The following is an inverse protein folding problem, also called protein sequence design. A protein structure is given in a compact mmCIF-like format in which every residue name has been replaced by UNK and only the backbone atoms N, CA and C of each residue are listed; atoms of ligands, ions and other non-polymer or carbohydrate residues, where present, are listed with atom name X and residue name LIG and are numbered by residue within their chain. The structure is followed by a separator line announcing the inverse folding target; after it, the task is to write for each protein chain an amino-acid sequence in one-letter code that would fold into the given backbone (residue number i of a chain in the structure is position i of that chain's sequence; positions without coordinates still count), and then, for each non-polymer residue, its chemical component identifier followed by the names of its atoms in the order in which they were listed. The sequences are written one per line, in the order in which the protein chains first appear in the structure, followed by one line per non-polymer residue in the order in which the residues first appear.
data_IF_138206731679
#
_entry.id   IF_138206731679
#
_cell.length_a   1.000
_cell.length_b   1.000
_cell.length_c   1.000
_cell.angle_alpha   90.00
_cell.angle_beta   90.00
_cell.angle_gamma   90.00
#
_symmetry.space_group_name_H-M   'P 1'
#
loop_
_entity.id
_entity.type
_entity.pdbx_description
1 polymer ?
#
# COMPACT_ATOMS: atom_id res chain seq x y z
N UNK A 1 1.32 -19.15 -25.02
CA UNK A 1 1.70 -18.29 -23.75
C UNK A 1 2.99 -17.35 -23.69
N UNK A 2 2.82 -16.03 -22.87
CA UNK A 2 4.25 -15.45 -22.54
C UNK A 2 4.64 -16.20 -21.44
N UNK A 3 6.29 -16.20 -21.47
CA UNK A 3 7.02 -16.64 -20.35
C UNK A 3 6.76 -15.49 -19.28
N UNK A 4 6.30 -16.67 -18.29
CA UNK A 4 6.04 -16.14 -16.86
C UNK A 4 5.75 -17.19 -15.75
N UNK A 5 5.76 -17.00 -14.69
CA UNK A 5 4.99 -17.56 -13.57
C UNK A 5 3.74 -17.68 -13.67
N UNK A 6 3.39 -19.06 -13.76
CA UNK A 6 1.82 -19.26 -13.39
C UNK A 6 1.26 -19.58 -12.00
N UNK A 7 0.30 -18.77 -11.72
CA UNK A 7 -0.49 -18.47 -11.02
C UNK A 7 -2.12 -19.35 -10.99
N UNK A 8 -2.12 -20.35 -10.00
CA UNK A 8 -3.56 -20.93 -10.39
C UNK A 8 -4.73 -19.77 -9.13
N UNK A 9 -5.51 -19.69 -9.77
CA UNK A 9 -6.82 -19.20 -8.56
C UNK A 9 -7.82 -19.82 -8.83
N UNK A 10 -8.76 -19.47 -7.36
CA UNK A 10 -8.42 -18.49 -6.24
C UNK A 10 -7.28 -19.31 -5.64
N UNK A 11 -6.18 -18.15 -5.00
CA UNK A 11 -5.51 -18.88 -4.15
C UNK A 11 -6.15 -19.06 -3.13
N UNK A 12 -5.46 -20.90 -1.83
CA UNK A 12 -6.34 -20.94 -1.07
C UNK A 12 -4.93 -20.91 0.48
N UNK A 13 -3.52 -20.69 -0.25
CA UNK A 13 -3.03 -21.01 0.98
C UNK A 13 -2.01 -19.46 0.48
N UNK A 14 -1.34 -17.81 0.81
CA UNK A 14 -1.09 -17.11 0.59
C UNK A 14 -0.05 -16.17 1.99
N UNK A 15 0.96 -15.85 1.38
CA UNK A 15 1.75 -14.79 2.82
C UNK A 15 1.31 -13.33 1.99
N UNK A 16 0.95 -12.76 3.27
CA UNK A 16 1.09 -11.26 2.89
C UNK A 16 2.57 -11.00 3.38
N UNK A 17 2.89 -10.06 2.64
CA UNK A 17 4.10 -9.40 3.24
C UNK A 17 4.62 -8.03 3.79
N UNK A 18 2.86 -7.31 3.56
CA UNK A 18 2.50 -5.97 4.39
C UNK A 18 1.28 -6.37 5.33
N UNK A 19 1.48 -5.41 6.05
CA UNK A 19 0.47 -4.91 7.07
C UNK A 19 -1.02 -4.30 5.63
N UNK A 20 -0.65 -3.77 4.93
CA UNK A 20 -1.81 -3.30 3.90
C UNK A 20 -2.31 -4.12 3.36
N UNK A 21 -1.31 -5.39 2.77
CA UNK A 21 -2.12 -6.51 2.02
C UNK A 21 -3.41 -7.44 2.81
N UNK A 22 -2.61 -7.82 3.90
CA UNK A 22 -3.23 -8.38 4.83
C UNK A 22 -4.44 -8.12 6.10
N UNK A 23 -4.68 -6.18 5.71
CA UNK A 23 -5.67 -5.70 5.95
C UNK A 23 -6.89 -5.75 4.60
N UNK A 24 -6.76 -5.54 3.66
CA UNK A 24 -7.23 -5.60 2.38
C UNK A 24 -8.24 -7.27 2.27
N UNK A 25 -6.89 -8.00 2.32
CA UNK A 25 -7.84 -9.53 2.41
C UNK A 25 -8.74 -9.88 3.70
N UNK A 26 -8.66 -9.03 5.04
CA UNK A 26 -9.62 -9.00 5.74
C UNK A 26 -11.02 -8.89 5.38
N UNK A 27 -10.90 -7.10 4.45
CA UNK A 27 -12.44 -6.60 3.97
C UNK A 27 -12.47 -7.62 3.07
N UNK A 28 -12.01 -8.15 1.94
CA UNK A 28 -12.32 -8.93 1.34
C UNK A 28 -13.04 -10.65 1.61
N UNK A 29 -12.87 -10.61 2.94
CA UNK A 29 -13.11 -11.41 3.28
C UNK A 29 -12.43 -12.78 3.01
N UNK A 30 -11.66 -12.31 2.77
CA UNK A 30 -10.39 -13.79 2.43
C UNK A 30 -9.54 -14.01 3.52
N UNK A 31 -9.41 -13.69 4.82
CA UNK A 31 -8.58 -13.81 5.93
C UNK A 31 -8.11 -15.39 5.81
N UNK A 32 -8.91 -16.50 5.57
CA UNK A 32 -8.64 -17.55 5.80
C UNK A 32 -8.11 -18.00 4.79
N UNK A 33 -7.52 -17.89 3.69
CA UNK A 33 -6.71 -17.58 2.74
C UNK A 33 -5.15 -17.32 3.03
N UNK A 34 -5.28 -16.94 4.37
CA UNK A 34 -3.85 -16.74 4.62
C UNK A 34 -2.76 -17.47 5.47
N UNK A 35 -2.06 -18.10 4.98
CA UNK A 35 -1.26 -19.22 6.01
C UNK A 35 -0.23 -18.05 6.94
N UNK A 36 0.67 -17.41 6.38
CA UNK A 36 1.35 -16.40 6.95
C UNK A 36 1.31 -14.57 7.05
N UNK A 37 1.86 -13.93 7.80
CA UNK A 37 2.44 -12.50 7.46
C UNK A 37 3.36 -12.35 8.30
N UNK A 38 3.89 -11.35 6.99
CA UNK A 38 5.32 -10.46 7.55
C UNK A 38 4.99 -9.35 8.68
N UNK A 39 6.24 -8.96 8.98
CA UNK A 39 6.11 -7.52 9.87
C UNK A 39 5.17 -7.42 10.55
N UNK A 40 5.16 -8.47 11.47
CA UNK A 40 4.08 -8.60 12.93
C UNK A 40 3.38 -7.15 13.46
N UNK A 41 4.69 -5.97 13.81
CA UNK A 41 4.86 -4.99 14.83
C UNK A 41 3.91 -4.17 14.13
N UNK A 42 3.97 -4.51 12.74
CA UNK A 42 3.40 -3.21 12.10
C UNK A 42 2.04 -3.24 11.56
N UNK A 43 1.28 -4.84 12.31
CA UNK A 43 0.15 -4.96 11.96
C UNK A 43 -0.82 -4.29 13.24
N UNK A 44 -1.62 -3.22 12.36
CA UNK A 44 -2.76 -2.81 13.08
C UNK A 44 -4.12 -3.84 13.24
N UNK A 45 -4.56 -4.21 12.68
CA UNK A 45 -6.03 -5.10 12.19
C UNK A 45 -6.09 -6.17 13.58
N UNK A 46 -6.81 -6.39 14.54
CA UNK A 46 -6.58 -7.04 15.31
C UNK A 46 -7.26 -8.60 15.41
N UNK A 47 -8.15 -8.59 13.86
CA UNK A 47 -8.14 -9.66 13.58
C UNK A 47 -6.59 -10.67 13.05
N UNK A 48 -5.96 -9.94 12.71
CA UNK A 48 -4.85 -10.62 12.26
C UNK A 48 -3.93 -11.17 13.18
N UNK A 49 -3.44 -9.87 13.96
CA UNK A 49 -2.79 -9.97 15.42
C UNK A 49 -3.53 -11.46 16.32
N UNK A 50 -4.32 -11.33 16.36
CA UNK A 50 -4.75 -12.62 17.10
C UNK A 50 -5.21 -13.76 16.88
N UNK A 51 -5.11 -13.69 15.31
CA UNK A 51 -5.24 -15.22 14.63
C UNK A 51 -3.76 -15.53 14.82
N UNK A 52 -2.94 -14.72 14.39
CA UNK A 52 -0.98 -15.11 15.13
C UNK A 52 -1.07 -15.38 16.47
N UNK A 53 -1.64 -14.87 17.01
CA UNK A 53 -1.45 -14.99 18.60
C UNK A 53 -1.94 -16.66 19.12
N UNK A 54 -2.96 -16.88 18.38
CA UNK A 54 -3.22 -17.94 18.34
C UNK A 54 -3.06 -19.16 17.33
N UNK A 55 -1.59 -18.99 16.85
CA UNK A 55 -1.09 -19.77 15.87
C UNK A 55 -1.83 -20.09 14.97
N UNK A 56 -3.40 -19.71 14.39
CA UNK A 56 -3.76 -19.99 12.93
C UNK A 56 -3.07 -19.29 12.03
N UNK A 57 -2.07 -18.43 11.81
CA UNK A 57 -1.62 -17.54 11.27
C UNK A 57 -0.39 -17.48 11.63
N UNK A 58 0.76 -17.66 10.39
CA UNK A 58 2.36 -17.89 10.97
C UNK A 58 2.85 -16.20 11.41
N UNK A 59 3.69 -16.26 12.19
CA UNK A 59 4.44 -14.82 11.81
C UNK A 59 5.98 -15.42 11.48
N UNK A 60 5.50 -14.66 9.97
CA UNK A 60 6.75 -15.07 8.77
C UNK A 60 8.52 -14.21 9.43
N UNK A 61 8.25 -13.53 10.60
CA UNK A 61 9.66 -12.26 10.40
C UNK A 61 9.40 -11.10 9.95
N UNK A 62 10.43 -10.41 9.43
CA UNK A 62 10.61 -9.07 8.97
C UNK A 62 10.75 -9.27 7.41
N UNK A 63 9.56 -8.32 6.91
CA UNK A 63 9.80 -9.04 4.91
C UNK A 63 10.85 -8.83 4.35
N UNK A 64 12.17 -7.89 4.50
CA UNK A 64 13.15 -7.46 4.77
C UNK A 64 14.47 -8.91 4.95
N UNK A 65 13.58 -9.65 5.82
CA UNK A 65 14.25 -10.87 6.24
C UNK A 65 13.67 -11.90 6.71
N UNK A 66 12.91 -12.72 5.62
CA UNK A 66 11.64 -13.40 6.56
C UNK A 66 12.61 -14.56 6.25
N UNK A 67 11.78 -15.67 7.68
CA UNK A 67 11.81 -16.63 8.08
C UNK A 67 11.88 -17.74 6.94
N UNK A 68 12.56 -18.41 6.38
CA UNK A 68 12.57 -18.99 4.75
C UNK A 68 12.27 -20.57 5.46
N UNK A 69 12.64 -20.61 6.33
CA UNK A 69 12.07 -22.56 7.02
C UNK A 69 10.27 -22.03 7.38
N UNK A 70 10.29 -21.22 7.62
CA UNK A 70 8.82 -21.28 7.76
C UNK A 70 7.61 -20.81 6.23
N UNK A 71 8.46 -20.41 5.44
CA UNK A 71 7.93 -20.12 4.63
C UNK A 71 7.85 -21.80 3.57
N UNK A 72 8.63 -22.51 3.61
CA UNK A 72 8.80 -23.67 3.09
C UNK A 72 7.69 -24.39 4.20
N UNK A 73 7.89 -24.49 5.20
CA UNK A 73 6.93 -25.27 5.91
C UNK A 73 5.12 -24.82 5.77
N UNK A 74 4.45 -23.80 5.28
CA UNK A 74 3.53 -22.97 5.06
C UNK A 74 2.92 -23.86 3.73
N UNK A 75 4.22 -24.04 3.25
CA UNK A 75 3.26 -24.65 1.71
C UNK A 75 1.99 -23.71 0.76
N UNK A 76 2.69 -22.42 0.88
CA UNK A 76 2.27 -21.00 0.25
C UNK A 76 2.13 -21.56 -1.12
N UNK A 77 0.28 -21.30 -1.55
CA UNK A 77 0.78 -21.13 -3.11
C UNK A 77 1.32 -19.85 -4.13
N UNK A 78 1.64 -18.87 -3.03
CA UNK A 78 2.15 -17.16 -3.26
C UNK A 78 2.12 -16.67 -2.51
N UNK A 79 3.60 -15.79 -2.50
CA UNK A 79 4.04 -14.74 -1.94
C UNK A 79 3.63 -13.15 -2.39
N UNK A 80 2.93 -12.46 -1.67
CA UNK A 80 2.15 -11.50 -1.98
C UNK A 80 3.45 -10.16 -1.74
N UNK A 81 4.37 -9.94 -1.95
CA UNK A 81 5.28 -8.97 -2.37
C UNK A 81 5.18 -7.72 -2.75
N UNK A 82 6.06 -6.39 -2.07
CA UNK A 82 5.91 -5.46 -2.86
C UNK A 82 7.39 -5.20 -3.36
N UNK A 83 7.43 -4.70 -4.40
CA UNK A 83 8.61 -4.33 -5.31
C UNK A 83 9.83 -3.54 -4.71
N UNK A 84 10.84 -3.53 -4.90
CA UNK A 84 11.80 -2.46 -4.44
C UNK A 84 12.49 -2.27 -5.68
N UNK A 85 12.76 -1.34 -5.89
CA UNK A 85 13.60 -1.05 -6.69
C UNK A 85 15.05 -1.25 -6.71
N UNK A 86 15.49 -1.91 -7.66
CA UNK A 86 17.09 -2.31 -7.70
C UNK A 86 17.16 -3.82 -6.37
N UNK A 87 16.16 -3.73 -5.50
CA UNK A 87 16.52 -5.07 -4.94
C UNK A 87 16.05 -6.53 -5.39
N UNK A 88 16.55 -7.42 -4.77
CA UNK A 88 16.27 -8.89 -5.22
C UNK A 88 15.54 -9.41 -4.41
N UNK A 89 14.60 -10.35 -3.80
CA UNK A 89 13.82 -10.58 -2.83
C UNK A 89 14.86 -11.69 -2.15
N UNK A 90 15.97 -11.83 -2.35
CA UNK A 90 17.02 -12.84 -1.74
C UNK A 90 16.49 -14.18 -1.69
N UNK A 91 16.75 -14.93 -0.91
CA UNK A 91 16.26 -16.40 -0.33
C UNK A 91 14.92 -17.14 -0.38
N UNK A 92 14.20 -16.13 -0.67
CA UNK A 92 12.64 -16.25 -0.93
C UNK A 92 12.25 -16.32 -2.60
N UNK A 93 13.26 -16.34 -3.59
CA UNK A 93 13.36 -16.37 -5.05
C UNK A 93 13.43 -17.69 -5.44
N UNK A 94 14.53 -18.47 -4.46
CA UNK A 94 14.56 -20.10 -4.38
C UNK A 94 14.27 -20.79 -3.88
N UNK A 95 12.47 -20.27 -3.24
CA UNK A 95 11.99 -21.67 -2.45
C UNK A 95 10.94 -21.87 -3.67
N UNK A 96 10.99 -21.89 -4.88
CA UNK A 96 9.97 -21.97 -5.48
C UNK A 96 8.39 -21.98 -5.89
N UNK A 97 8.03 -20.94 -4.72
CA UNK A 97 7.09 -20.37 -4.49
C UNK A 97 6.44 -19.29 -5.34
N UNK A 98 5.35 -19.07 -6.20
CA UNK A 98 5.44 -18.19 -6.98
C UNK A 98 5.38 -16.45 -6.31
N UNK A 99 6.10 -15.71 -6.62
CA UNK A 99 6.06 -14.17 -6.24
C UNK A 99 5.03 -13.70 -6.78
N UNK A 100 3.98 -12.74 -6.24
CA UNK A 100 3.58 -11.82 -6.72
C UNK A 100 3.53 -10.47 -6.64
N UNK A 101 3.87 -9.51 -7.03
CA UNK A 101 4.53 -7.85 -7.12
C UNK A 101 3.38 -7.58 -6.50
N UNK A 102 3.14 -6.36 -5.52
CA UNK A 102 1.71 -6.05 -5.37
C UNK A 102 2.40 -4.49 -5.80
N UNK A 103 2.30 -3.96 -6.23
CA UNK A 103 3.14 -2.73 -6.58
C UNK A 103 1.67 -1.19 -6.08
N UNK A 104 0.53 -1.68 -5.37
CA UNK A 104 0.13 -0.85 -4.97
C UNK A 104 0.47 0.72 -4.88
N UNK A 105 1.41 0.47 -4.03
CA UNK A 105 2.36 1.73 -3.13
C UNK A 105 2.98 2.43 -4.49
N UNK A 106 3.05 2.19 -5.53
CA UNK A 106 3.88 3.11 -6.49
C UNK A 106 2.31 3.63 -7.41
N UNK A 107 1.51 3.31 -6.94
CA UNK A 107 0.38 4.07 -7.78
C UNK A 107 0.35 5.35 -7.36
N UNK A 108 0.16 6.71 -8.43
CA UNK A 108 0.27 8.12 -8.55
C UNK A 108 -1.21 8.48 -8.33
N UNK A 109 -2.55 7.98 -7.96
CA UNK A 109 -3.85 8.41 -8.06
C UNK A 109 -4.73 7.44 -6.65
N UNK A 110 -5.11 8.00 -6.17
CA UNK A 110 -6.34 7.63 -4.62
C UNK A 110 -6.78 6.29 -5.19
N UNK A 111 -7.73 6.72 -6.16
CA UNK A 111 -8.60 5.77 -6.97
C UNK A 111 -7.89 4.55 -7.59
N UNK A 112 -6.47 4.89 -8.61
CA UNK A 112 -5.39 4.10 -8.84
C UNK A 112 -5.27 2.59 -7.92
N UNK A 113 -4.83 3.41 -6.28
CA UNK A 113 -4.33 2.19 -5.72
C UNK A 113 -5.48 1.54 -4.82
N UNK A 114 -6.53 1.85 -4.78
CA UNK A 114 -7.61 1.50 -3.99
C UNK A 114 -8.12 0.46 -5.23
N UNK A 115 -8.52 0.76 -6.67
CA UNK A 115 -8.36 -0.47 -7.85
C UNK A 115 -7.91 -1.74 -7.23
N UNK A 116 -6.68 -1.76 -6.92
CA UNK A 116 -5.80 -3.00 -6.40
C UNK A 116 -7.04 -3.70 -6.06
N UNK A 117 -7.42 -3.27 -5.07
CA UNK A 117 -8.57 -4.33 -4.28
C UNK A 117 -9.49 -5.29 -5.42
N UNK A 118 -9.50 -5.26 -6.24
CA UNK A 118 -10.09 -5.63 -7.43
C UNK A 118 -9.15 -6.80 -8.07
N UNK A 119 -7.73 -6.73 -8.41
CA UNK A 119 -6.65 -7.40 -8.67
C UNK A 119 -6.69 -8.81 -7.12
N UNK A 120 -6.58 -8.10 -5.66
CA UNK A 120 -6.62 -9.20 -5.00
C UNK A 120 -7.65 -10.14 -4.67
N UNK A 121 -9.17 -9.28 -5.41
CA UNK A 121 -10.56 -9.82 -5.31
C UNK A 121 -10.38 -11.33 -6.24
N UNK A 122 -9.70 -10.92 -7.30
CA UNK A 122 -9.30 -11.78 -8.64
C UNK A 122 -8.52 -13.41 -7.83
N UNK A 123 -7.34 -12.52 -7.07
CA UNK A 123 -6.57 -14.02 -6.50
C UNK A 123 -7.12 -14.91 -5.93
N UNK A 124 -8.05 -14.13 -5.06
CA UNK A 124 -8.74 -14.69 -3.84
C UNK A 124 -10.24 -15.36 -4.09
N UNK A 125 -10.45 -14.94 -5.35
CA UNK A 125 -12.26 -15.23 -5.50
C UNK A 125 -13.16 -14.73 -5.09
N UNK A 126 -12.78 -13.58 -4.77
CA UNK A 126 -14.03 -12.65 -4.03
C UNK A 126 -14.03 -11.15 -5.13
N UNK A 127 -14.55 -11.59 -6.39
CA UNK A 127 -14.55 -10.33 -7.67
C UNK A 127 -15.60 -9.63 -6.83
N UNK A 128 -16.33 -10.76 -6.48
CA UNK A 128 -17.98 -9.49 -6.68
C UNK A 128 -17.62 -8.36 -5.26
N UNK A 129 -17.11 -9.03 -4.34
CA UNK A 129 -16.97 -8.13 -3.06
C UNK A 129 -15.94 -7.14 -2.91
N UNK A 130 -14.81 -7.04 -3.82
CA UNK A 130 -13.56 -6.43 -4.68
C UNK A 130 -14.29 -5.38 -5.22
N UNK A 131 -15.13 -5.69 -6.02
CA UNK A 131 -15.73 -4.60 -7.24
C UNK A 131 -17.30 -3.77 -6.69
N UNK A 132 -17.84 -4.36 -5.46
CA UNK A 132 -18.72 -3.91 -4.45
C UNK A 132 -17.89 -2.65 -3.61
N UNK A 133 -16.77 -3.28 -3.16
CA UNK A 133 -16.15 -2.05 -2.06
C UNK A 133 -15.82 -0.62 -3.03
N UNK A 134 -15.16 -1.38 -4.19
CA UNK A 134 -14.68 -0.14 -4.97
C UNK A 134 -15.12 0.75 -5.52
N UNK A 135 -16.43 0.15 -5.78
CA UNK A 135 -17.60 1.23 -6.63
C UNK A 135 -18.37 2.13 -5.03
N UNK A 136 -17.88 1.77 -3.73
CA UNK A 136 -18.30 2.47 -2.82
C UNK A 136 -17.14 3.26 -2.76
N UNK A 137 -15.97 3.10 -2.60
CA UNK A 137 -15.01 4.01 -2.32
C UNK A 137 -14.99 4.83 -3.53
N UNK A 138 -14.78 4.56 -4.80
CA UNK A 138 -15.00 5.47 -5.56
C UNK A 138 -16.29 6.42 -5.87
N UNK A 139 -17.02 5.84 -5.48
CA UNK A 139 -18.52 6.86 -5.42
C UNK A 139 -17.90 8.28 -4.24
N UNK A 140 -17.91 7.35 -3.16
CA UNK A 140 -17.65 8.79 -2.05
C UNK A 140 -16.66 9.36 -2.26
N UNK A 141 -15.26 8.96 -2.91
CA UNK A 141 -14.16 9.81 -3.41
C UNK A 141 -14.50 10.90 -4.29
N UNK A 142 -15.33 10.95 -5.20
CA UNK A 142 -16.22 11.29 -6.71
C UNK A 142 -16.96 12.22 -5.90
N UNK A 143 -17.40 12.05 -5.33
CA UNK A 143 -18.86 13.01 -4.35
C UNK A 143 -17.98 14.17 -3.31
N UNK A 144 -17.16 13.63 -2.74
CA UNK A 144 -16.14 14.54 -1.84
C UNK A 144 -15.46 15.24 -2.84
N UNK A 145 -14.41 14.68 -3.43
CA UNK A 145 -13.76 16.00 -4.57
C UNK A 145 -14.63 17.01 -5.88
N UNK A 146 -15.97 16.38 -6.07
CA UNK A 146 -17.07 17.69 -6.47
C UNK A 146 -17.55 18.50 -5.37
N UNK A 147 -17.74 17.98 -4.40
CA UNK A 147 -18.11 19.18 -2.98
C UNK A 147 -16.90 20.14 -2.66
N UNK A 148 -15.36 19.72 -3.06
CA UNK A 148 -14.15 20.22 -2.57
C UNK A 148 -14.10 21.23 -3.90
N UNK A 149 -14.03 20.87 -5.31
CA UNK A 149 -14.16 21.96 -6.12
C UNK A 149 -15.11 22.82 -6.29
N UNK A 150 -16.08 22.96 -5.50
CA UNK A 150 -17.26 24.16 -5.38
C UNK A 150 -16.43 25.26 -4.38
N UNK A 151 -15.42 24.82 -3.81
CA UNK A 151 -15.05 25.49 -2.78
C UNK A 151 -13.67 26.80 -3.71
N UNK A 152 -13.48 27.43 -3.08
CA UNK A 152 -12.71 28.72 -3.73
C UNK A 152 -11.61 28.76 -2.86
N UNK A 153 -11.55 28.72 -1.64
CA UNK A 153 -10.83 28.79 -0.62
C UNK A 153 -9.66 27.69 -0.69
N UNK A 154 -8.49 27.68 -0.69
CA UNK A 154 -7.56 26.27 -0.73
C UNK A 154 -6.51 26.55 0.16
N UNK A 155 -6.61 26.20 0.73
CA UNK A 155 -5.34 26.27 2.44
C UNK A 155 -4.58 25.81 1.57
N UNK A 156 -2.68 26.71 2.11
CA UNK A 156 -1.98 26.62 1.65
C UNK A 156 -1.63 25.12 2.89
N UNK A 157 -0.83 24.22 2.36
CA UNK A 157 -0.49 22.31 3.31
C UNK A 157 0.71 22.11 3.07
N UNK A 158 1.48 21.85 4.15
CA UNK A 158 2.60 21.67 4.78
C UNK A 158 2.33 20.47 5.27
N UNK A 159 3.31 19.11 5.41
CA UNK A 159 3.03 17.82 6.02
C UNK A 159 4.40 17.60 6.26
N UNK A 160 4.43 16.63 7.16
CA UNK A 160 5.33 16.52 7.39
C UNK A 160 6.63 16.54 8.67
N UNK A 161 7.43 16.38 8.83
CA UNK A 161 8.41 17.20 9.84
C UNK A 161 9.99 16.81 9.44
N UNK A 162 10.55 17.46 9.72
CA UNK A 162 12.19 17.63 9.49
C UNK A 162 12.79 16.35 10.40
N UNK A 163 13.52 15.59 9.56
CA UNK A 163 14.34 14.18 10.15
C UNK A 163 15.68 14.34 9.94
N UNK A 164 16.92 14.45 10.71
CA UNK A 164 17.82 14.76 10.55
C UNK A 164 18.39 15.82 10.05
N UNK A 165 19.23 16.09 9.16
CA UNK A 165 19.10 17.13 8.01
C UNK A 165 18.39 17.66 7.09
N UNK A 166 17.28 16.83 6.85
CA UNK A 166 16.15 17.07 5.79
C UNK A 166 14.63 17.01 5.70
N UNK A 167 13.86 17.49 4.88
CA UNK A 167 12.55 17.60 5.32
C UNK A 167 11.96 16.36 4.14
N UNK A 168 11.54 15.12 4.21
CA UNK A 168 11.09 14.38 3.54
C UNK A 168 9.45 14.33 3.18
N UNK A 169 9.30 14.82 2.24
CA UNK A 169 7.65 15.42 1.71
C UNK A 169 7.39 13.95 0.30
N UNK A 170 6.21 14.10 0.14
CA UNK A 170 5.62 13.45 -0.92
C UNK A 170 5.74 14.64 -2.51
N UNK A 171 6.69 13.77 -3.59
CA UNK A 171 6.44 14.33 -4.70
C UNK A 171 4.70 15.25 -5.05
N UNK A 172 4.92 15.99 -6.24
CA UNK A 172 3.88 16.94 -6.08
C UNK A 172 2.85 15.53 -7.48
N UNK A 173 3.92 14.88 -7.84
CA UNK A 173 2.84 13.73 -8.88
C UNK A 173 2.64 12.11 -8.16
N UNK A 174 3.06 12.29 -6.95
CA UNK A 174 2.74 11.13 -6.07
C UNK A 174 1.66 11.22 -5.71
N UNK A 175 0.80 10.03 -4.80
CA UNK A 175 -0.15 9.25 -4.61
C UNK A 175 -0.89 10.44 -3.35
N UNK A 176 0.09 10.71 -2.23
CA UNK A 176 -0.40 11.65 -1.71
C UNK A 176 -0.27 13.02 -1.92
N UNK A 177 0.46 13.89 -2.95
CA UNK A 177 0.49 14.93 -3.79
C UNK A 177 -1.00 14.78 -4.67
N UNK A 178 -1.61 13.90 -5.25
CA UNK A 178 -2.96 13.66 -5.80
C UNK A 178 -3.97 14.24 -4.70
N UNK A 179 -3.88 12.96 -3.59
CA UNK A 179 -5.01 13.17 -2.71
C UNK A 179 -5.20 14.87 -2.40
N UNK A 180 -3.82 15.30 -2.10
CA UNK A 180 -3.87 17.10 -1.47
C UNK A 180 -4.42 17.69 -2.68
N UNK A 181 -4.09 17.86 -3.73
CA UNK A 181 -4.97 18.43 -4.91
C UNK A 181 -6.44 17.93 -4.34
N UNK A 182 -6.47 17.02 -4.82
CA UNK A 182 -8.26 16.36 -5.02
C UNK A 182 -8.81 16.86 -3.50
N UNK A 183 -8.08 16.73 -2.50
CA UNK A 183 -8.66 17.39 -1.34
C UNK A 183 -9.04 19.28 -1.56
N UNK A 184 -9.00 19.56 -2.10
CA UNK A 184 -8.46 20.81 -2.58
C UNK A 184 -7.21 21.86 -1.60
N UNK A 185 -6.15 21.32 -1.76
CA UNK A 185 -4.92 21.84 -0.50
C UNK A 185 -4.43 22.59 -1.73
N UNK A 186 -3.70 23.80 -1.55
CA UNK A 186 -2.35 24.09 -1.76
C UNK A 186 -1.39 23.64 -1.59
N UNK A 187 -0.62 22.66 -2.46
CA UNK A 187 0.46 21.51 -1.83
C UNK A 187 1.85 22.24 -1.75
N UNK A 188 2.73 22.85 -0.99
CA UNK A 188 3.62 23.75 -1.00
C UNK A 188 4.72 22.98 -1.73
N UNK A 189 4.26 21.64 -2.15
CA UNK A 189 5.15 20.75 -3.44
C UNK A 189 4.29 20.50 -4.28
N UNK A 190 3.35 21.06 -4.53
CA UNK A 190 2.83 20.34 -5.99
C UNK A 190 2.95 20.59 -7.32
N UNK A 191 3.96 21.26 -7.26
CA UNK A 191 4.87 21.68 -8.79
C UNK A 191 5.85 20.85 -9.18
N UNK A 192 5.87 19.79 -8.15
CA UNK A 192 7.27 18.81 -8.23
C UNK A 192 6.99 17.52 -8.98
N UNK A 193 7.69 16.78 -9.92
CA UNK A 193 7.44 16.01 -11.11
C UNK A 193 7.52 14.68 -10.93
N UNK A 194 8.00 14.59 -9.43
CA UNK A 194 8.50 13.31 -8.71
C UNK A 194 7.29 12.91 -7.97
N UNK A 195 7.03 11.40 -8.38
CA UNK A 195 5.89 10.49 -7.91
C UNK A 195 6.61 9.75 -6.28
N UNK A 196 7.61 10.00 -5.87
CA UNK A 196 8.18 9.44 -4.69
C UNK A 196 8.15 10.73 -3.79
N UNK A 197 9.12 10.18 -2.58
CA UNK A 197 9.47 11.48 -1.59
C UNK A 197 10.34 12.35 -2.34
N UNK A 198 10.26 13.47 -1.60
CA UNK A 198 11.62 14.74 -1.63
C UNK A 198 11.73 15.03 -1.25
N UNK A 199 13.42 14.96 -1.06
CA UNK A 199 14.18 15.87 0.29
C UNK A 199 14.31 17.30 0.07
N UNK A 200 13.81 17.44 0.90
CA UNK A 200 13.92 19.63 0.88
C UNK A 200 14.68 19.97 2.14
N UNK A 201 15.53 21.47 1.89
CA UNK A 201 16.48 21.47 2.74
C UNK A 201 15.03 22.74 3.64
N UNK A 202 15.72 22.68 5.22
CA UNK A 202 14.81 23.56 6.04
C UNK A 202 14.13 24.83 4.86
N UNK A 203 15.30 25.67 4.62
CA UNK A 203 15.53 26.90 3.91
C UNK A 203 14.63 26.87 3.03
N UNK A 204 14.44 25.74 2.12
CA UNK A 204 13.21 25.74 0.65
C UNK A 204 11.82 25.41 1.29
N UNK A 205 11.95 24.72 2.78
CA UNK A 205 10.37 24.58 3.30
C UNK A 205 10.33 25.77 4.05
N UNK A 206 10.49 26.38 4.40
CA UNK A 206 10.36 28.11 5.32
C UNK A 206 10.19 28.96 3.95
N UNK A 207 10.81 28.84 2.71
CA UNK A 207 10.61 29.92 1.94
C UNK A 207 9.48 29.63 1.09
N UNK A 208 8.77 28.06 1.01
CA UNK A 208 7.73 27.76 0.47
C UNK A 208 6.35 27.62 1.56
N UNK A 209 6.67 27.44 2.96
CA UNK A 209 5.40 27.24 3.52
C UNK A 209 5.30 27.95 4.70
N UNK A 210 6.48 29.27 5.03
CA UNK A 210 6.37 29.99 6.38
C UNK A 210 4.81 29.64 7.21
N UNK A 211 4.19 30.39 5.71
CA UNK A 211 2.42 31.10 6.11
C UNK A 211 1.69 30.35 5.72
N UNK A 212 2.37 28.41 6.06
CA UNK A 212 1.11 27.66 5.54
C UNK A 212 -0.02 27.76 6.36
N UNK A 213 -0.92 27.42 5.76
CA UNK A 213 -2.85 27.75 6.64
C UNK A 213 -2.85 26.35 7.69
N UNK A 214 -2.05 25.23 7.11
CA UNK A 214 -2.17 23.88 7.82
C UNK A 214 -0.90 23.06 7.83
N UNK A 215 -0.58 22.81 8.87
CA UNK A 215 0.67 22.04 9.21
C UNK A 215 0.36 20.21 10.16
#
# INVERSE_FOLDING_TARGET
CPKGTVVRTPLERAVAFTSVHGSLLCDLGAMKQLCGVCDYDYIMRPELRQAVTEGKLANMGMSTQPDLEKMIASHADALLVSPFQNASYGGIEKLNIPLIECADYMEATPLGRAEWMRFFGLLFGREATADSLFKIVEKNYTELTATVQKNTKRPTLLIDQKQGGAWYVPGGKSYLGSLYKDAGANYCVANNDESGSVSLSFETVFQRAHAADLW
#
